data_IF_799542965972
#
_entry.id   IF_799542965972
#
_cell.length_a   1.000
_cell.length_b   1.000
_cell.length_c   1.000
_cell.angle_alpha   90.00
_cell.angle_beta   90.00
_cell.angle_gamma   90.00
#
_symmetry.space_group_name_H-M   'P 1'
#
loop_
_entity.id
_entity.type
_entity.pdbx_description
1 polymer ?
#
# COMPACT_ATOMS: atom_id res chain seq x y z
N UNK A 1 28.57 -10.14 4.46
CA UNK A 1 27.81 -11.07 3.39
C UNK A 1 27.03 -12.05 3.75
N UNK A 2 28.31 -13.49 3.84
CA UNK A 2 26.65 -15.10 3.50
C UNK A 2 25.94 -14.71 5.18
N UNK A 3 26.22 -14.10 6.28
CA UNK A 3 25.87 -14.10 7.49
C UNK A 3 24.35 -13.16 7.27
N UNK A 4 24.39 -12.58 6.91
CA UNK A 4 23.68 -11.67 6.96
C UNK A 4 22.41 -12.17 5.56
N UNK A 5 22.70 -12.13 4.81
CA UNK A 5 21.67 -13.26 3.77
C UNK A 5 21.43 -14.49 4.98
N UNK A 6 21.56 -15.05 5.01
CA UNK A 6 21.08 -16.13 6.08
C UNK A 6 20.29 -15.09 7.34
N UNK A 7 20.55 -14.62 8.16
CA UNK A 7 19.81 -13.87 8.84
C UNK A 7 18.55 -13.57 8.23
N UNK A 8 18.33 -12.43 7.55
CA UNK A 8 17.23 -12.11 6.43
C UNK A 8 16.27 -13.30 6.46
N UNK A 9 16.60 -14.28 5.21
CA UNK A 9 16.15 -15.48 5.19
C UNK A 9 15.58 -16.00 6.14
N UNK A 10 16.12 -16.47 7.44
CA UNK A 10 15.47 -17.00 8.88
C UNK A 10 15.04 -16.33 9.61
N UNK A 11 14.44 -14.85 9.44
CA UNK A 11 13.84 -13.94 10.24
C UNK A 11 12.21 -14.27 9.05
N UNK A 12 11.97 -14.37 7.96
CA UNK A 12 11.49 -14.79 6.97
C UNK A 12 10.78 -15.85 7.28
N UNK A 13 11.20 -17.11 7.71
CA UNK A 13 10.92 -18.38 7.56
C UNK A 13 10.63 -18.52 8.82
N UNK A 14 10.68 -17.88 9.96
CA UNK A 14 10.05 -17.75 11.28
C UNK A 14 9.06 -17.01 11.13
N UNK A 15 9.03 -15.56 10.46
CA UNK A 15 7.89 -15.10 10.57
C UNK A 15 6.95 -15.66 9.65
N UNK A 16 7.15 -16.57 8.51
CA UNK A 16 5.96 -17.32 7.66
C UNK A 16 5.27 -18.76 8.14
N UNK A 17 6.54 -19.01 9.09
CA UNK A 17 6.01 -20.50 10.17
C UNK A 17 5.35 -20.09 11.26
N UNK A 18 5.69 -18.91 12.07
CA UNK A 18 4.43 -18.45 12.75
C UNK A 18 2.95 -18.08 12.53
N UNK A 19 3.19 -17.71 11.37
CA UNK A 19 1.70 -17.12 10.27
C UNK A 19 0.90 -18.67 10.38
N UNK A 20 1.64 -19.62 9.69
CA UNK A 20 1.21 -20.98 9.40
C UNK A 20 0.89 -21.77 10.49
N UNK A 21 1.37 -21.54 11.90
CA UNK A 21 0.97 -22.52 13.16
C UNK A 21 0.00 -21.48 13.68
N UNK A 22 -0.15 -20.08 12.99
CA UNK A 22 -1.19 -19.59 13.86
C UNK A 22 -3.24 -19.60 12.77
N UNK A 23 -2.69 -20.11 11.55
CA UNK A 23 -3.76 -20.39 10.61
C UNK A 23 -4.40 -21.88 10.87
N UNK A 24 -3.10 -22.64 10.94
CA UNK A 24 -3.42 -24.39 11.27
C UNK A 24 -4.30 -24.51 12.47
N UNK A 25 -4.07 -23.34 13.65
CA UNK A 25 -4.76 -23.41 15.10
C UNK A 25 -6.38 -22.99 14.90
N UNK A 26 -6.83 -22.16 13.83
CA UNK A 26 -7.82 -21.72 13.34
C UNK A 26 -8.55 -22.79 13.00
N UNK A 27 -7.84 -22.84 11.77
CA UNK A 27 -8.74 -24.22 10.85
C UNK A 27 -9.00 -25.17 11.87
N UNK A 28 -7.97 -25.94 12.62
CA UNK A 28 -8.82 -27.31 13.76
C UNK A 28 -10.09 -26.51 14.78
N UNK A 29 -9.83 -24.78 15.00
CA UNK A 29 -10.73 -24.69 15.66
C UNK A 29 -12.36 -24.52 14.55
N UNK A 30 -12.27 -24.10 14.13
CA UNK A 30 -13.48 -24.20 12.63
C UNK A 30 -13.66 -25.40 12.56
N UNK A 31 -13.01 -26.68 12.59
CA UNK A 31 -13.48 -27.86 11.39
C UNK A 31 -14.11 -28.64 13.04
N UNK A 32 -13.66 -28.10 14.30
CA UNK A 32 -14.54 -28.51 15.09
C UNK A 32 -15.99 -27.84 15.77
N UNK A 33 -15.96 -26.17 14.86
CA UNK A 33 -17.29 -25.71 15.65
C UNK A 33 -18.45 -26.05 14.14
N UNK A 34 -17.78 -26.02 13.16
CA UNK A 34 -18.54 -26.26 11.97
C UNK A 34 -20.25 -27.36 12.02
N UNK A 35 -19.39 -28.36 12.77
CA UNK A 35 -20.48 -29.36 12.66
C UNK A 35 -21.97 -29.06 13.31
N UNK A 36 -21.21 -28.44 14.66
CA UNK A 36 -22.30 -27.74 15.49
C UNK A 36 -23.23 -26.75 15.00
N UNK A 37 -22.46 -25.72 14.60
CA UNK A 37 -23.34 -24.53 13.37
C UNK A 37 -23.98 -25.64 12.50
N UNK A 38 -23.72 -26.54 11.77
CA UNK A 38 -24.45 -26.53 10.40
C UNK A 38 -25.89 -27.50 11.35
N UNK A 39 -26.06 -28.47 12.48
CA UNK A 39 -26.99 -28.67 12.93
C UNK A 39 -28.03 -27.53 13.53
N UNK A 40 -27.30 -26.50 14.23
CA UNK A 40 -28.28 -25.52 14.53
C UNK A 40 -28.76 -24.84 13.47
N UNK A 41 -28.51 -24.48 12.37
CA UNK A 41 -28.61 -23.87 11.33
C UNK A 41 -29.46 -25.17 10.74
N UNK A 42 -29.85 -26.41 10.49
CA UNK A 42 -30.84 -27.00 9.66
C UNK A 42 -31.70 -27.10 10.91
N UNK A 43 -31.70 -27.15 12.04
CA UNK A 43 -32.70 -27.26 13.25
C UNK A 43 -33.64 -26.26 13.09
N UNK A 44 -33.28 -25.12 12.32
CA UNK A 44 -34.61 -23.82 12.41
C UNK A 44 -35.30 -23.65 11.75
N UNK A 45 -36.82 -23.54 11.87
CA UNK A 45 -38.11 -23.43 11.21
C UNK A 45 -38.35 -22.00 11.01
N UNK A 46 -37.48 -20.90 11.18
CA UNK A 46 -38.28 -19.76 10.59
C UNK A 46 -37.09 -18.81 10.24
N UNK A 47 -36.70 -18.62 8.76
CA UNK A 47 -35.90 -18.12 8.44
C UNK A 47 -35.60 -16.22 8.62
N UNK A 48 -36.45 -16.04 9.03
CA UNK A 48 -36.27 -14.02 8.94
C UNK A 48 -35.13 -13.48 9.71
N UNK A 49 -34.66 -14.43 10.71
CA UNK A 49 -33.24 -13.86 11.09
C UNK A 49 -32.28 -13.81 10.05
N UNK A 50 -31.95 -14.56 9.16
CA UNK A 50 -31.18 -14.58 8.02
C UNK A 50 -31.01 -13.44 7.12
N UNK A 51 -31.61 -12.21 7.72
CA UNK A 51 -31.70 -10.99 6.85
C UNK A 51 -30.59 -10.40 7.21
N UNK A 52 -29.38 -10.18 7.00
CA UNK A 52 -28.32 -9.30 7.54
C UNK A 52 -29.29 -7.96 7.55
N UNK A 53 -29.40 -7.34 8.85
CA UNK A 53 -29.23 -6.20 9.55
C UNK A 53 -28.34 -5.41 8.89
N UNK A 54 -28.38 -4.35 8.02
CA UNK A 54 -27.33 -3.73 7.16
C UNK A 54 -26.00 -3.14 8.05
N UNK A 55 -24.86 -3.43 6.96
CA UNK A 55 -24.05 -3.08 8.20
C UNK A 55 -23.00 -4.04 7.89
N UNK A 56 -23.79 -5.33 8.03
CA UNK A 56 -22.57 -7.05 8.23
C UNK A 56 -22.31 -7.63 7.07
N UNK A 57 -21.73 -6.55 6.20
CA UNK A 57 -21.13 -6.92 4.68
C UNK A 57 -19.56 -7.82 5.52
N UNK A 58 -19.63 -8.59 4.70
CA UNK A 58 -18.24 -9.30 4.56
C UNK A 58 -17.19 -8.53 3.30
N UNK A 59 -16.32 -8.13 3.90
CA UNK A 59 -15.42 -8.03 3.07
C UNK A 59 -13.97 -8.51 3.06
N UNK A 60 -12.88 -8.58 1.99
CA UNK A 60 -11.52 -9.14 1.73
C UNK A 60 -10.88 -8.13 2.61
N UNK A 61 -9.79 -8.13 3.51
CA UNK A 61 -9.17 -7.43 3.65
C UNK A 61 -7.86 -6.97 2.51
N UNK A 62 -8.09 -6.68 1.68
CA UNK A 62 -6.68 -6.35 0.57
C UNK A 62 -6.01 -4.98 0.98
N UNK A 63 -4.84 -5.37 1.72
CA UNK A 63 -4.01 -4.76 1.76
C UNK A 63 -2.84 -4.64 0.17
N UNK A 64 -2.45 -2.75 0.06
CA UNK A 64 -1.98 -2.57 -1.37
C UNK A 64 -0.73 -2.17 -0.51
N UNK A 65 0.60 -3.18 -1.02
CA UNK A 65 1.74 -2.77 -0.17
C UNK A 65 2.30 -0.87 -1.57
N UNK A 66 2.74 0.04 -0.79
CA UNK A 66 3.15 1.30 -1.68
C UNK A 66 4.02 1.39 -1.20
N UNK A 67 5.31 2.50 -1.88
CA UNK A 67 6.32 2.90 -1.21
C UNK A 67 7.19 1.94 -0.99
N UNK A 68 7.04 0.51 -1.71
CA UNK A 68 8.24 -0.46 -1.91
C UNK A 68 10.07 0.06 -1.40
N UNK A 69 10.44 0.90 -2.09
CA UNK A 69 11.41 1.80 -2.20
C UNK A 69 11.34 2.72 -1.40
N UNK A 70 11.96 2.75 0.05
CA UNK A 70 12.15 3.70 1.02
C UNK A 70 13.53 3.57 1.51
N UNK A 71 13.68 4.39 1.80
CA UNK A 71 15.07 4.50 2.77
C UNK A 71 15.34 3.12 3.75
N UNK A 72 14.51 2.73 4.45
CA UNK A 72 14.46 2.05 5.57
C UNK A 72 14.31 0.70 4.96
N UNK A 73 13.67 0.47 3.59
CA UNK A 73 13.49 -0.82 2.96
C UNK A 73 14.84 -1.16 2.18
N UNK A 74 15.69 -0.70 2.55
CA UNK A 74 17.36 -0.78 1.45
C UNK A 74 17.91 -2.21 2.69
N UNK A 75 18.33 -3.50 1.98
CA UNK A 75 19.37 -4.12 2.75
C UNK A 75 20.49 -3.38 3.02
N UNK A 76 21.39 -3.35 4.19
CA UNK A 76 21.87 -3.11 5.10
C UNK A 76 23.31 -3.11 4.59
N UNK A 77 23.35 -4.10 3.81
CA UNK A 77 24.96 -3.76 2.65
C UNK A 77 24.81 -2.58 1.36
N UNK A 78 23.71 -2.17 1.16
CA UNK A 78 23.75 -1.05 0.07
C UNK A 78 23.82 -0.10 0.70
N UNK A 79 23.02 0.34 1.95
CA UNK A 79 23.17 1.28 3.23
C UNK A 79 24.57 1.40 3.85
N UNK A 80 25.17 0.36 3.78
CA UNK A 80 26.82 0.58 4.37
C UNK A 80 27.31 1.40 3.13
N UNK A 81 27.40 0.92 1.49
CA UNK A 81 28.04 1.74 0.76
C UNK A 81 27.51 3.02 0.39
N UNK A 82 26.76 3.25 0.46
CA UNK A 82 25.28 4.56 0.80
C UNK A 82 26.48 5.28 1.56
N UNK A 83 26.63 4.83 2.92
CA UNK A 83 27.47 6.18 3.77
C UNK A 83 28.51 6.49 3.50
N UNK A 84 29.32 5.35 2.91
CA UNK A 84 30.42 5.48 2.44
C UNK A 84 30.76 6.35 1.14
N UNK A 85 29.80 6.87 0.83
CA UNK A 85 29.76 7.68 -0.34
C UNK A 85 29.72 9.24 0.08
N UNK A 86 29.92 9.91 -0.78
CA UNK A 86 30.53 11.56 -0.59
C UNK A 86 28.69 11.95 -0.71
N UNK A 87 28.38 12.41 0.40
CA UNK A 87 27.19 13.30 0.93
C UNK A 87 27.63 14.56 -0.19
N UNK A 88 26.52 15.32 -0.55
CA UNK A 88 26.04 16.26 -1.01
C UNK A 88 26.93 17.63 -0.43
N UNK A 89 26.89 18.33 -1.72
CA UNK A 89 27.41 19.82 -1.05
C UNK A 89 26.45 20.45 0.31
N UNK A 90 27.32 21.18 1.03
CA UNK A 90 26.67 21.87 2.59
C UNK A 90 25.81 22.89 1.67
N UNK A 91 25.34 22.22 0.74
CA UNK A 91 24.11 23.87 -0.11
C UNK A 91 23.11 24.61 1.26
N UNK A 92 22.64 24.00 2.32
CA UNK A 92 21.79 24.29 3.46
C UNK A 92 22.46 25.71 3.85
N UNK A 93 23.68 26.17 4.15
CA UNK A 93 24.32 27.19 4.37
C UNK A 93 23.98 28.31 3.39
N UNK A 94 23.91 28.40 2.45
CA UNK A 94 23.23 29.24 1.64
C UNK A 94 21.25 29.77 1.46
N UNK A 95 20.73 28.43 2.14
CA UNK A 95 19.08 28.94 2.23
C UNK A 95 18.98 29.89 3.02
N UNK A 96 19.55 30.45 3.77
CA UNK A 96 19.32 32.16 4.18
C UNK A 96 18.85 33.11 3.03
N UNK A 97 19.42 33.06 2.02
CA UNK A 97 19.79 33.94 1.05
C UNK A 97 18.60 33.66 0.18
N UNK A 98 18.01 32.35 0.11
CA UNK A 98 16.90 31.97 -0.65
C UNK A 98 15.76 32.16 -0.36
N UNK A 99 14.89 32.56 -1.58
CA UNK A 99 13.26 33.13 -1.50
C UNK A 99 12.50 31.98 -1.07
N UNK A 100 12.51 30.72 -0.86
CA UNK A 100 12.25 29.23 -0.79
C UNK A 100 12.71 28.78 1.08
N UNK A 101 13.58 29.71 1.29
CA UNK A 101 14.06 29.31 2.73
C UNK A 101 14.72 28.06 2.97
N UNK A 102 14.74 27.21 3.78
CA UNK A 102 15.56 26.02 4.76
C UNK A 102 14.80 24.90 3.28
N UNK A 103 16.51 24.19 3.18
CA UNK A 103 16.36 23.54 2.23
C UNK A 103 16.36 23.44 0.46
N UNK A 104 15.90 24.59 0.19
CA UNK A 104 15.67 24.94 -1.42
C UNK A 104 17.47 24.91 -2.37
N UNK A 105 18.00 25.39 -1.75
CA UNK A 105 19.24 25.14 -2.20
C UNK A 105 20.07 23.93 -3.48
N UNK A 106 19.57 23.11 -1.87
CA UNK A 106 19.78 21.51 -1.47
C UNK A 106 18.51 20.84 -2.83
N UNK A 107 17.44 21.29 -2.96
CA UNK A 107 16.28 20.57 -3.72
C UNK A 107 16.86 21.41 -4.96
N UNK A 108 17.50 22.20 -5.52
CA UNK A 108 17.87 22.92 -6.76
C UNK A 108 18.79 22.02 -7.22
N UNK A 109 19.78 21.39 -5.92
CA UNK A 109 20.83 20.72 -6.63
C UNK A 109 20.68 19.11 -7.29
N UNK A 110 19.55 18.42 -5.84
CA UNK A 110 19.27 17.26 -6.20
C UNK A 110 17.78 17.68 -5.48
N UNK A 111 16.97 16.63 -6.14
CA UNK A 111 15.42 16.65 -5.78
C UNK A 111 14.55 15.67 -6.30
N UNK A 112 15.27 14.42 -5.27
CA UNK A 112 14.35 12.85 -5.41
C UNK A 112 12.68 13.08 -5.58
N UNK A 113 12.33 13.88 -4.76
CA UNK A 113 10.40 14.05 -5.46
C UNK A 113 10.35 14.50 -6.24
N UNK A 114 10.57 14.89 -7.05
CA UNK A 114 10.35 15.82 -8.53
C UNK A 114 10.09 14.01 -9.40
N UNK A 115 10.33 12.68 -9.55
CA UNK A 115 9.42 11.91 -10.14
C UNK A 115 8.36 11.12 -9.62
N UNK A 116 8.01 11.38 -8.57
CA UNK A 116 6.89 11.19 -8.01
C UNK A 116 5.68 12.39 -8.08
N UNK A 117 6.22 13.59 -8.66
CA UNK A 117 5.31 14.88 -8.76
C UNK A 117 4.64 14.58 -10.44
N UNK A 118 5.66 14.17 -11.25
CA UNK A 118 5.06 13.87 -12.68
C UNK A 118 4.40 12.65 -12.80
N UNK A 119 4.50 11.84 -11.50
CA UNK A 119 3.49 10.39 -12.12
C UNK A 119 2.22 11.10 -11.79
N UNK A 120 1.73 12.03 -10.61
CA UNK A 120 0.51 11.93 -10.41
C UNK A 120 -0.14 13.52 -11.61
N UNK A 121 0.70 13.94 -12.21
CA UNK A 121 0.34 14.90 -13.04
C UNK A 121 -0.07 14.19 -14.52
N UNK A 122 0.63 13.17 -14.90
CA UNK A 122 0.45 12.22 -15.48
C UNK A 122 -1.30 11.69 -15.36
N UNK A 123 -1.49 10.61 -14.22
CA UNK A 123 -2.56 10.37 -13.82
C UNK A 123 -3.78 11.71 -13.95
N UNK A 124 -3.52 12.95 -13.59
CA UNK A 124 -4.58 13.83 -13.41
C UNK A 124 -4.71 14.71 -14.75
N UNK A 125 -3.66 13.85 -15.57
CA UNK A 125 -4.35 14.23 -17.59
C UNK A 125 -5.29 13.05 -18.09
N UNK A 126 -4.95 11.71 -17.26
CA UNK A 126 -5.69 10.66 -17.67
C UNK A 126 -7.33 10.98 -17.13
N UNK A 127 -7.13 11.28 -15.79
CA UNK A 127 -8.83 11.83 -15.24
C UNK A 127 -9.15 12.97 -15.96
N UNK A 128 -8.46 14.22 -16.74
CA UNK A 128 -9.24 14.96 -17.49
C UNK A 128 -9.99 14.06 -18.76
N UNK A 129 -9.17 13.14 -19.40
CA UNK A 129 -9.42 12.75 -20.41
C UNK A 129 -10.58 11.99 -19.99
N UNK A 130 -10.71 10.79 -19.45
CA UNK A 130 -12.08 10.47 -18.88
C UNK A 130 -13.15 11.28 -18.44
N UNK A 131 -13.32 12.85 -17.98
CA UNK A 131 -14.16 13.80 -17.42
C UNK A 131 -14.25 14.12 -19.54
N UNK A 132 -13.53 14.35 -19.96
CA UNK A 132 -13.99 14.98 -21.20
C UNK A 132 -14.59 14.40 -22.48
N UNK A 133 -14.47 12.72 -22.19
CA UNK A 133 -15.18 12.02 -23.07
C UNK A 133 -16.09 11.82 -22.24
N UNK A 134 -16.75 12.11 -20.69
CA UNK A 134 -18.22 11.77 -20.41
C UNK A 134 -19.04 13.38 -20.60
N UNK A 135 -18.02 14.92 -21.13
CA UNK A 135 -18.77 15.50 -21.24
C UNK A 135 -18.80 15.61 -22.86
N UNK A 136 -18.62 14.64 -23.55
CA UNK A 136 -18.99 14.35 -24.87
C UNK A 136 -20.05 13.98 -25.40
N UNK A 137 -20.21 12.87 -24.35
CA UNK A 137 -21.58 11.87 -24.07
C UNK A 137 -22.80 12.62 -24.16
N UNK A 138 -22.52 13.86 -22.94
CA UNK A 138 -24.10 14.61 -22.65
C UNK A 138 -24.75 15.34 -23.99
N UNK A 139 -23.56 16.17 -24.59
CA UNK A 139 -23.71 16.82 -25.50
C UNK A 139 -24.73 16.08 -26.98
N UNK A 140 -24.31 14.94 -26.91
CA UNK A 140 -24.81 14.08 -28.31
C UNK A 140 -26.24 13.83 -28.17
N UNK A 141 -26.45 13.73 -26.70
CA UNK A 141 -28.08 13.79 -25.89
C UNK A 141 -29.10 14.97 -26.49
N UNK A 142 -28.08 16.04 -26.27
CA UNK A 142 -29.14 17.13 -26.06
C UNK A 142 -29.04 17.91 -27.65
N UNK A 143 -28.36 17.26 -28.28
CA UNK A 143 -28.81 17.77 -30.19
C UNK A 143 -30.06 16.51 -30.74
N UNK A 144 -30.37 15.96 -29.93
CA UNK A 144 -31.53 14.72 -30.51
C UNK A 144 -33.05 14.92 -30.40
N UNK A 145 -33.08 16.42 -29.79
CA UNK A 145 -34.81 16.79 -29.91
C UNK A 145 -34.87 18.01 -30.74
#
# INVERSE_FOLDING_TARGET
FAAEIFHDLHEEVMATAARGHSLTARVKQLESEVPSLEKAFFSQTHHSSFFTNGGIDWHPNLQSEQNLVTRGNFPRMIMDSYEECRGPPRLFLLDKFDVAGAGACLKRYTDPSFFKMESTSSVRATVQVHKEKRIRKVKVHDFLF
#
